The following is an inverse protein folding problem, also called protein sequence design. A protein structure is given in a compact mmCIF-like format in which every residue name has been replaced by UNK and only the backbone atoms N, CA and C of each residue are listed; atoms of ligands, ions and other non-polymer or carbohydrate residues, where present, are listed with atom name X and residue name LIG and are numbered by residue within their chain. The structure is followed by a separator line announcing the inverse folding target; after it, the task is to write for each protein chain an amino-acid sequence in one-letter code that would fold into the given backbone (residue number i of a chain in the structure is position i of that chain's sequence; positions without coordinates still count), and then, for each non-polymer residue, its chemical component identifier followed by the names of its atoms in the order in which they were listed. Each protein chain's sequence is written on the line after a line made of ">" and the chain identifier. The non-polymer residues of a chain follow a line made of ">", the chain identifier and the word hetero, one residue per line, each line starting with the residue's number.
data_IF_319099885242
#
_entry.id   IF_319099885242
#
_cell.length_a   1.000
_cell.length_b   1.000
_cell.length_c   1.000
_cell.angle_alpha   90.00
_cell.angle_beta   90.00
_cell.angle_gamma   90.00
#
_symmetry.space_group_name_H-M   'P 1'
#
loop_
_entity.id
_entity.type
_entity.pdbx_description
1 polymer ?
#
# COMPACT_ATOMS: atom_id res chain seq x y z
N UNK A 1 28.21 8.28 -22.96
CA UNK A 1 27.12 7.17 -23.98
C UNK A 1 26.13 5.79 -23.26
N UNK A 2 26.84 5.11 -22.86
CA UNK A 2 26.08 3.95 -22.09
C UNK A 2 25.12 4.43 -21.16
N UNK A 3 26.06 5.68 -20.38
CA UNK A 3 25.21 6.36 -18.87
C UNK A 3 23.76 6.81 -19.37
N UNK A 4 23.73 7.36 -20.21
CA UNK A 4 22.55 8.19 -21.49
C UNK A 4 21.52 7.18 -21.34
N UNK A 5 21.87 6.02 -22.56
CA UNK A 5 20.66 4.83 -22.70
C UNK A 5 20.23 4.63 -21.88
N UNK A 6 21.10 4.14 -20.65
CA UNK A 6 20.22 3.68 -19.29
C UNK A 6 18.71 5.05 -19.08
N UNK A 7 19.66 5.74 -18.47
CA UNK A 7 18.49 7.05 -18.01
C UNK A 7 17.46 6.92 -18.70
N UNK A 8 18.01 6.66 -20.10
CA UNK A 8 16.87 7.04 -21.32
C UNK A 8 15.52 5.81 -20.84
N UNK A 9 16.21 4.69 -20.78
CA UNK A 9 15.86 3.44 -20.41
C UNK A 9 14.65 3.51 -18.79
N UNK A 10 15.33 3.82 -17.99
CA UNK A 10 14.49 4.26 -16.86
C UNK A 10 13.51 5.13 -16.76
N UNK A 11 13.60 6.36 -17.44
CA UNK A 11 12.70 7.22 -17.50
C UNK A 11 11.34 6.80 -18.85
N UNK A 12 11.65 6.05 -19.64
CA UNK A 12 10.91 5.10 -20.19
C UNK A 12 10.19 3.85 -19.88
N UNK A 13 10.91 3.45 -18.92
CA UNK A 13 9.98 2.48 -18.37
C UNK A 13 8.68 2.44 -17.17
N UNK A 14 9.63 3.95 -16.58
CA UNK A 14 8.85 4.97 -15.32
C UNK A 14 7.32 5.43 -16.05
N UNK A 15 7.78 6.29 -17.18
CA UNK A 15 6.74 7.24 -17.91
C UNK A 15 5.41 6.09 -18.26
N UNK A 16 5.93 5.04 -18.92
CA UNK A 16 5.03 3.86 -19.36
C UNK A 16 4.46 3.25 -18.09
N UNK A 17 4.87 3.32 -17.43
CA UNK A 17 4.86 2.58 -15.71
C UNK A 17 3.20 3.53 -15.81
N UNK A 18 3.90 4.40 -15.24
CA UNK A 18 2.66 5.48 -14.50
C UNK A 18 1.74 5.93 -15.33
N UNK A 19 2.06 5.90 -16.82
CA UNK A 19 0.58 5.79 -17.77
C UNK A 19 -0.25 4.44 -18.19
N UNK A 20 0.28 3.37 -17.99
CA UNK A 20 -0.23 2.10 -17.66
C UNK A 20 -1.14 1.72 -16.87
N UNK A 21 -0.53 2.22 -15.61
CA UNK A 21 -1.05 1.61 -14.30
C UNK A 21 -2.09 3.03 -13.23
N UNK A 22 -0.87 4.03 -13.17
CA UNK A 22 -1.18 4.76 -12.76
C UNK A 22 -1.58 6.22 -13.10
N UNK A 23 -1.98 6.07 -14.36
CA UNK A 23 -2.68 7.30 -14.85
C UNK A 23 -1.86 8.62 -15.10
N UNK A 24 -0.83 8.20 -14.77
CA UNK A 24 0.08 9.63 -15.53
C UNK A 24 0.09 10.30 -13.90
N UNK A 25 -0.19 10.00 -12.70
CA UNK A 25 -0.70 11.12 -11.63
C UNK A 25 0.45 10.58 -10.45
N UNK A 26 1.84 9.88 -10.84
CA UNK A 26 2.81 9.61 -10.35
C UNK A 26 3.82 10.42 -10.71
N UNK A 27 5.04 10.84 -9.91
CA UNK A 27 6.08 11.75 -10.24
C UNK A 27 6.84 10.57 -10.88
N UNK A 28 7.81 10.83 -12.18
CA UNK A 28 8.23 9.75 -13.09
C UNK A 28 9.68 9.38 -11.97
N UNK A 29 10.26 10.29 -11.31
CA UNK A 29 11.22 10.19 -10.72
C UNK A 29 11.69 9.22 -8.93
N UNK A 30 10.32 9.45 -8.35
CA UNK A 30 9.84 8.39 -7.78
C UNK A 30 9.41 7.27 -8.29
N UNK A 31 8.97 6.93 -9.06
CA UNK A 31 8.30 5.41 -10.23
C UNK A 31 9.81 4.63 -10.17
N UNK A 32 10.69 5.73 -10.52
CA UNK A 32 12.30 5.39 -11.05
C UNK A 32 12.84 4.52 -9.98
N UNK A 33 12.45 5.14 -8.70
CA UNK A 33 13.16 4.63 -7.66
C UNK A 33 12.43 3.52 -6.97
N UNK A 34 10.93 3.52 -7.36
CA UNK A 34 10.22 2.86 -6.57
C UNK A 34 10.18 1.09 -7.17
N UNK A 35 11.00 1.39 -9.06
CA UNK A 35 11.06 0.08 -9.67
C UNK A 35 12.17 -0.37 -9.96
N UNK A 36 13.11 0.00 -8.95
CA UNK A 36 14.60 -0.26 -9.14
C UNK A 36 14.96 -1.12 -7.78
N UNK A 37 14.81 -2.39 -8.08
CA UNK A 37 15.49 -3.33 -7.13
C UNK A 37 17.03 -3.17 -6.74
N UNK A 38 17.13 -3.49 -5.52
CA UNK A 38 19.02 -3.13 -5.10
C UNK A 38 20.08 -3.93 -5.42
N UNK A 39 19.76 -5.43 -6.17
CA UNK A 39 20.11 -5.75 -6.94
C UNK A 39 20.70 -4.93 -8.05
N UNK A 40 20.15 -4.26 -8.73
CA UNK A 40 20.47 -3.53 -9.56
C UNK A 40 21.69 -2.73 -9.53
N UNK A 41 22.14 -2.49 -8.20
CA UNK A 41 23.38 -1.71 -8.37
C UNK A 41 23.78 -0.08 -8.51
N UNK A 42 22.07 0.44 -8.91
CA UNK A 42 22.47 1.86 -8.56
C UNK A 42 22.37 2.75 -7.54
N UNK A 43 22.64 3.91 -7.52
CA UNK A 43 22.97 4.57 -6.00
C UNK A 43 21.92 4.84 -5.67
N UNK A 44 20.12 4.31 -6.04
CA UNK A 44 19.10 4.76 -5.38
C UNK A 44 18.23 3.48 -5.50
N UNK A 45 17.05 2.75 -4.88
CA UNK A 45 16.58 1.76 -4.72
C UNK A 45 15.13 1.79 -4.00
N UNK A 46 14.24 1.13 -4.58
CA UNK A 46 13.17 0.88 -3.41
C UNK A 46 12.85 1.15 -2.05
N UNK A 47 14.33 0.49 -1.01
CA UNK A 47 13.86 -0.03 -0.28
C UNK A 47 13.25 1.32 1.11
N UNK A 48 13.98 2.67 0.74
CA UNK A 48 13.31 3.77 1.40
C UNK A 48 11.86 3.81 1.06
N UNK A 49 11.27 3.66 -0.17
CA UNK A 49 10.07 4.30 -0.39
C UNK A 49 9.08 2.86 -0.15
N UNK A 50 9.73 1.35 -0.16
CA UNK A 50 9.13 0.41 0.53
C UNK A 50 8.75 0.35 1.80
N UNK A 51 9.73 1.29 3.18
CA UNK A 51 9.85 0.94 3.76
C UNK A 51 8.01 1.85 4.46
N UNK A 52 8.23 3.19 3.50
CA UNK A 52 7.33 4.02 3.74
C UNK A 52 6.04 3.52 3.41
N UNK A 53 6.02 3.09 2.58
CA UNK A 53 4.06 2.11 1.72
C UNK A 53 4.19 1.34 2.40
N UNK A 54 4.92 0.62 3.60
CA UNK A 54 4.49 -0.50 4.26
C UNK A 54 3.27 0.54 5.07
N UNK A 55 4.25 1.37 6.06
CA UNK A 55 3.50 2.13 7.31
C UNK A 55 2.36 2.42 6.82
N UNK A 56 2.34 2.95 5.55
CA UNK A 56 0.78 3.76 4.84
C UNK A 56 -0.21 2.41 4.51
N UNK A 57 0.39 1.63 3.76
CA UNK A 57 -0.51 -0.18 3.91
C UNK A 57 -1.33 -0.26 4.52
N UNK A 58 -0.43 -0.62 5.94
CA UNK A 58 -0.78 -0.58 7.55
C UNK A 58 -2.01 0.09 8.17
N UNK A 59 -1.76 1.23 8.24
CA UNK A 59 -2.30 2.47 8.39
C UNK A 59 -4.17 2.18 7.62
N UNK A 60 -4.03 2.64 6.07
CA UNK A 60 -4.82 2.36 5.55
C UNK A 60 -5.49 0.88 5.32
N UNK A 61 -5.31 -0.45 5.43
CA UNK A 61 -5.87 -1.03 5.75
C UNK A 61 -6.56 -1.31 7.13
N UNK A 62 -5.83 -0.82 8.18
CA UNK A 62 -6.44 -0.62 9.67
C UNK A 62 -7.80 0.51 9.85
N UNK A 63 -7.43 1.46 9.48
CA UNK A 63 -8.56 2.06 9.07
C UNK A 63 -9.68 1.85 8.07
N UNK A 64 -9.33 1.16 6.56
CA UNK A 64 -10.87 0.66 6.24
C UNK A 64 -11.41 -0.89 7.06
N UNK A 65 -10.84 -1.57 7.40
CA UNK A 65 -11.22 -2.76 8.92
C UNK A 65 -12.18 -1.96 9.45
N UNK A 66 -11.51 -1.07 10.17
CA UNK A 66 -12.07 -0.45 11.09
C UNK A 66 -13.59 0.28 10.76
N UNK A 67 -13.41 1.08 9.97
CA UNK A 67 -14.39 1.54 9.09
C UNK A 67 -15.67 0.84 8.83
N UNK A 68 -15.34 -0.79 8.04
CA UNK A 68 -16.18 -1.38 7.17
C UNK A 68 -17.17 -2.45 8.31
N UNK A 69 -15.70 -2.74 8.94
CA UNK A 69 -16.82 -3.74 9.92
C UNK A 69 -16.75 -3.25 11.71
N UNK A 70 -17.27 -2.57 11.75
CA UNK A 70 -17.52 -1.57 12.96
C UNK A 70 -17.72 -2.78 14.36
N UNK A 71 -18.76 -3.70 14.19
CA UNK A 71 -19.18 -4.20 15.00
C UNK A 71 -18.50 -5.92 15.28
N UNK A 72 -17.45 -5.88 14.05
CA UNK A 72 -16.48 -7.55 14.23
C UNK A 72 -15.80 -7.68 15.29
N UNK A 73 -15.09 -8.70 15.89
CA UNK A 73 -14.35 -9.18 16.81
C UNK A 73 -12.48 -8.66 16.52
N UNK A 74 -12.47 -8.47 17.86
CA UNK A 74 -10.65 -8.02 17.27
C UNK A 74 -10.25 -8.74 16.69
N UNK A 75 -10.25 -10.36 16.57
CA UNK A 75 -9.64 -11.52 15.72
C UNK A 75 -10.22 -11.55 14.33
N UNK A 76 -11.32 -11.11 14.07
CA UNK A 76 -12.11 -10.99 12.93
C UNK A 76 -11.08 -9.50 12.12
N UNK A 77 -11.35 -8.52 12.92
CA UNK A 77 -10.63 -7.15 12.06
C UNK A 77 -9.10 -8.25 11.67
N UNK A 78 -8.20 -8.50 12.73
CA UNK A 78 -7.27 -8.76 12.86
C UNK A 78 -7.04 -9.79 11.14
N UNK A 79 -7.58 -10.44 11.39
CA UNK A 79 -7.91 -11.35 10.26
C UNK A 79 -8.13 -10.86 8.73
N UNK A 80 -9.43 -9.69 8.94
CA UNK A 80 -9.33 -8.93 7.46
C UNK A 80 -7.93 -7.99 6.83
N UNK A 81 -8.07 -7.39 8.24
CA UNK A 81 -6.40 -6.31 8.13
C UNK A 81 -5.21 -7.40 7.53
N UNK A 82 -5.25 -8.35 7.95
CA UNK A 82 -4.08 -9.51 7.61
C UNK A 82 -4.11 -9.88 6.03
N UNK A 83 -5.01 -10.18 5.37
CA UNK A 83 -5.11 -10.51 4.46
C UNK A 83 -4.60 -9.32 3.15
N UNK A 84 -5.25 -7.79 3.81
CA UNK A 84 -4.77 -6.86 2.68
C UNK A 84 -3.06 -6.67 3.13
N UNK A 85 -2.74 -6.82 3.66
CA UNK A 85 -1.48 -6.52 4.27
C UNK A 85 0.22 -7.66 3.62
N UNK A 86 -0.65 -8.41 3.65
CA UNK A 86 0.20 -9.92 3.59
C UNK A 86 0.82 -9.99 2.29
N UNK A 87 2.04 -10.69 2.20
CA UNK A 87 3.00 -10.54 0.82
C UNK A 87 2.02 -11.43 -0.21
N UNK A 88 1.51 -12.46 0.01
CA UNK A 88 1.05 -13.24 -1.21
C UNK A 88 -0.28 -12.62 -1.81
N UNK A 89 -0.63 -11.60 -0.89
CA UNK A 89 -1.96 -10.62 -1.50
C UNK A 89 -1.23 -9.75 -2.62
N UNK A 90 -0.24 -9.15 -1.75
CA UNK A 90 0.40 -8.01 -2.51
C UNK A 90 1.13 -8.39 -3.92
N UNK A 91 1.78 -9.43 -3.50
CA UNK A 91 2.47 -9.81 -4.73
C UNK A 91 1.42 -10.16 -6.03
N UNK A 92 -0.09 -10.93 -5.71
CA UNK A 92 -1.14 -11.36 -6.46
C UNK A 92 -1.40 -9.94 -7.01
N UNK A 93 -1.98 -8.83 -6.62
CA UNK A 93 -2.50 -7.32 -7.11
C UNK A 93 -0.73 -7.00 -8.47
N UNK A 94 0.31 -6.99 -7.97
CA UNK A 94 1.40 -6.62 -8.55
C UNK A 94 1.34 -7.48 -9.51
N UNK A 95 0.89 -8.51 -9.97
CA UNK A 95 1.10 -9.31 -10.95
C UNK A 95 0.15 -9.23 -11.70
N UNK A 96 -1.19 -9.30 -11.43
CA UNK A 96 -2.34 -9.23 -11.80
C UNK A 96 -2.46 -7.76 -12.95
N UNK A 97 -1.54 -6.76 -12.21
CA UNK A 97 -1.45 -5.27 -12.64
C UNK A 97 -0.22 -5.40 -13.27
N UNK A 98 0.87 -6.39 -13.90
CA UNK A 98 1.64 -6.02 -14.49
C UNK A 98 2.69 -5.33 -14.03
N UNK A 99 2.92 -4.78 -12.92
CA UNK A 99 3.80 -3.67 -12.21
C UNK A 99 4.85 -4.14 -12.19
N UNK A 100 5.21 -5.81 -12.30
CA UNK A 100 6.80 -6.62 -12.69
C UNK A 100 6.91 -6.15 -13.62
N UNK A 101 6.31 -5.88 -14.80
CA UNK A 101 7.18 -5.92 -16.22
C UNK A 101 7.90 -4.62 -16.21
N UNK A 102 7.89 -3.90 -15.50
CA UNK A 102 8.46 -2.37 -15.74
C UNK A 102 9.67 -2.20 -14.48
N UNK A 103 9.85 -3.98 -13.97
CA UNK A 103 11.30 -3.54 -13.02
C UNK A 103 12.49 -3.45 -13.30
N UNK A 104 13.11 -2.54 -12.91
CA UNK A 104 14.54 -2.73 -13.22
C UNK A 104 15.66 -3.42 -12.38
N UNK A 105 16.14 -4.36 -12.58
CA UNK A 105 16.62 -5.59 -11.95
C UNK A 105 17.95 -5.54 -12.33
N UNK A 106 18.94 -4.84 -13.04
CA UNK A 106 19.97 -5.02 -13.07
C UNK A 106 20.70 -3.34 -13.56
N UNK A 107 21.66 -3.25 -13.23
CA UNK A 107 22.49 -1.91 -14.14
C UNK A 107 22.59 -2.27 -15.59
N UNK A 108 22.79 -1.24 -15.96
CA UNK A 108 23.44 -0.78 -17.60
C UNK A 108 24.85 -1.28 -17.74
N UNK A 109 24.95 -2.37 -18.26
CA UNK A 109 26.69 -2.87 -18.72
C UNK A 109 27.26 -2.51 -20.17
N UNK A 110 27.69 -1.57 -20.22
CA UNK A 110 28.01 -1.63 -21.56
C UNK A 110 28.67 -3.08 -22.46
N UNK A 111 29.48 -3.46 -21.90
CA UNK A 111 30.06 -4.52 -22.45
C UNK A 111 29.20 -6.05 -22.28
N UNK A 112 27.88 -6.18 -22.07
CA UNK A 112 27.16 -6.52 -21.80
C UNK A 112 25.60 -6.55 -22.94
N UNK A 113 25.87 -5.04 -23.06
CA UNK A 113 24.81 -4.50 -24.32
C UNK A 113 25.38 -4.99 -25.40
N UNK A 114 23.87 -5.53 -26.54
CA UNK A 114 23.97 -5.57 -27.97
C UNK A 114 22.83 -5.18 -28.59
N UNK A 115 22.96 -4.16 -29.59
CA UNK A 115 21.66 -3.50 -30.21
C UNK A 115 20.93 -4.46 -30.97
N UNK A 116 19.63 -3.69 -31.42
CA UNK A 116 18.80 -5.26 -31.71
C UNK A 116 19.10 -5.84 -33.02
N UNK A 117 19.06 -7.33 -33.41
CA UNK A 117 19.45 -7.95 -34.24
C UNK A 117 21.08 -7.92 -34.39
N UNK A 118 21.90 -7.60 -33.50
CA UNK A 118 23.20 -7.44 -33.46
C UNK A 118 23.85 -8.90 -32.32
N UNK A 119 24.76 -9.47 -32.98
CA UNK A 119 25.42 -10.37 -31.84
C UNK A 119 26.90 -10.16 -31.73
N UNK A 120 27.10 -10.45 -30.24
CA UNK A 120 28.97 -9.90 -29.85
C UNK A 120 29.65 -11.21 -30.29
N UNK A 121 30.78 -10.22 -31.68
CA UNK A 121 31.46 -11.46 -31.97
C UNK A 121 32.07 -12.03 -31.20
N UNK A 122 32.88 -11.74 -30.16
CA UNK A 122 33.61 -12.25 -29.01
C UNK A 122 33.04 -13.70 -28.13
N UNK A 123 31.73 -13.94 -28.80
CA UNK A 123 30.99 -15.07 -27.70
C UNK A 123 30.77 -15.13 -26.09
N UNK A 124 30.63 -13.71 -25.81
CA UNK A 124 30.64 -13.13 -24.23
C UNK A 124 29.05 -12.79 -24.31
N UNK A 125 28.49 -13.38 -22.91
CA UNK A 125 26.81 -13.43 -22.89
C UNK A 125 25.67 -12.81 -23.33
N UNK A 126 25.80 -12.25 -24.86
CA UNK A 126 25.10 -11.98 -25.17
C UNK A 126 24.19 -12.64 -25.79
N UNK A 127 22.85 -12.81 -25.21
CA UNK A 127 21.89 -13.59 -25.17
C UNK A 127 21.17 -13.51 -26.49
N UNK A 128 21.59 -14.79 -27.67
CA UNK A 128 21.52 -15.07 -28.83
C UNK A 128 19.72 -15.84 -28.94
N UNK A 129 18.78 -15.18 -28.37
CA UNK A 129 17.20 -15.46 -27.97
C UNK A 129 16.86 -14.47 -28.62
N UNK A 130 15.82 -15.07 -30.34
CA UNK A 130 14.89 -13.90 -30.33
C UNK A 130 14.17 -13.79 -29.07
N UNK A 131 13.61 -12.28 -29.41
CA UNK A 131 12.61 -11.88 -28.16
C UNK A 131 11.27 -12.26 -28.76
N UNK A 132 10.96 -13.46 -27.98
CA UNK A 132 9.41 -13.96 -28.43
C UNK A 132 8.87 -13.46 -27.11
N UNK A 133 8.27 -12.44 -26.81
CA UNK A 133 7.04 -12.18 -25.78
C UNK A 133 6.14 -11.37 -26.46
N UNK A 134 4.46 -12.00 -26.16
CA UNK A 134 3.45 -12.24 -26.55
C UNK A 134 2.63 -10.63 -27.46
N UNK A 135 3.87 -9.73 -27.60
CA UNK A 135 3.69 -8.39 -28.21
C UNK A 135 4.57 -7.91 -29.06
N UNK A 136 5.42 -8.85 -29.90
CA UNK A 136 5.74 -8.22 -31.41
C UNK A 136 6.82 -7.34 -31.51
N UNK A 137 6.81 -6.25 -30.63
CA UNK A 137 7.87 -4.81 -31.31
C UNK A 137 8.96 -5.22 -30.98
N UNK A 138 9.76 -4.56 -31.60
CA UNK A 138 10.83 -4.83 -32.03
C UNK A 138 11.37 -3.30 -30.57
N UNK A 139 11.67 -3.45 -29.49
CA UNK A 139 12.16 -2.66 -28.01
C UNK A 139 13.16 -2.94 -27.90
N UNK A 140 14.15 -2.24 -28.07
CA UNK A 140 15.12 -2.78 -26.92
C UNK A 140 15.08 -3.43 -25.77
N UNK A 141 16.05 -4.42 -25.95
CA UNK A 141 16.03 -5.67 -24.72
C UNK A 141 15.83 -4.83 -23.60
N UNK A 142 14.69 -5.23 -22.85
CA UNK A 142 14.61 -5.38 -21.43
C UNK A 142 15.91 -6.80 -21.19
N UNK A 143 16.53 -7.10 -21.80
CA UNK A 143 17.38 -8.14 -22.01
C UNK A 143 18.40 -7.70 -20.40
N UNK A 144 18.40 -7.17 -20.01
CA UNK A 144 18.95 -6.69 -18.49
C UNK A 144 18.06 -7.57 -17.49
N UNK A 145 16.65 -8.77 -18.17
CA UNK A 145 16.24 -9.39 -17.19
C UNK A 145 16.86 -10.69 -17.77
N UNK A 146 18.07 -11.01 -16.64
CA UNK A 146 18.38 -12.53 -16.35
C UNK A 146 16.85 -12.98 -16.15
N UNK A 147 16.36 -13.83 -16.74
CA UNK A 147 15.12 -14.78 -15.92
C UNK A 147 15.97 -15.28 -14.67
N UNK A 148 16.04 -14.86 -13.44
CA UNK A 148 16.28 -15.17 -12.50
C UNK A 148 15.19 -14.60 -11.68
N UNK A 149 14.52 -16.07 -11.26
CA UNK A 149 13.24 -16.07 -10.51
C UNK A 149 13.29 -14.94 -9.46
N UNK A 150 12.73 -13.46 -9.58
CA UNK A 150 12.43 -12.62 -8.94
C UNK A 150 12.00 -13.37 -7.91
N UNK A 151 12.17 -13.10 -6.54
CA UNK A 151 11.80 -13.65 -5.36
C UNK A 151 10.03 -13.10 -5.16
N UNK A 152 9.15 -13.75 -4.63
CA UNK A 152 7.85 -13.20 -3.96
C UNK A 152 7.86 -12.07 -3.03
N UNK A 153 8.90 -12.03 -2.28
CA UNK A 153 9.23 -11.28 -1.58
C UNK A 153 9.23 -9.63 -2.67
N UNK A 154 10.11 -9.26 -3.02
CA UNK A 154 10.14 -8.55 -4.40
C UNK A 154 9.11 -8.03 -4.74
N UNK A 155 8.84 -8.45 -5.33
CA UNK A 155 7.33 -8.13 -5.77
C UNK A 155 6.00 -7.79 -4.92
N UNK A 156 5.94 -8.38 -3.88
CA UNK A 156 5.42 -7.64 -2.34
C UNK A 156 5.84 -6.44 -2.14
N UNK A 157 6.80 -5.95 -2.01
CA UNK A 157 8.21 -4.74 -1.92
C UNK A 157 7.55 -4.11 -2.86
N UNK A 158 7.70 -4.39 -4.72
CA UNK A 158 7.49 -3.41 -4.96
C UNK A 158 5.99 -3.11 -5.28
N UNK A 159 4.79 -3.50 -4.82
CA UNK A 159 3.93 -3.05 -4.47
C UNK A 159 3.35 -2.00 -2.75
N UNK A 160 4.28 -1.99 -2.38
CA UNK A 160 4.32 -1.23 -0.93
C UNK A 160 5.34 0.24 -1.66
N UNK A 161 6.48 -0.39 -2.31
CA UNK A 161 7.52 0.70 -2.97
C UNK A 161 6.57 1.98 -4.27
N UNK A 162 5.81 1.14 -4.61
CA UNK A 162 5.02 1.88 -5.62
C UNK A 162 3.88 2.99 -5.13
N UNK A 163 3.01 2.87 -3.53
CA UNK A 163 2.39 3.56 -2.64
C UNK A 163 3.25 4.33 -2.49
N UNK A 164 4.21 4.00 -1.54
CA UNK A 164 5.44 5.44 -1.16
C UNK A 164 5.71 6.12 -2.31
N UNK A 165 5.82 5.71 -3.46
CA UNK A 165 6.26 6.60 -4.28
C UNK A 165 4.57 7.88 -4.60
N UNK A 166 3.95 6.90 -4.70
CA UNK A 166 2.28 7.65 -4.37
C UNK A 166 2.69 8.69 -3.33
N UNK A 167 3.24 8.39 -1.59
CA UNK A 167 2.89 9.06 -1.06
C UNK A 167 4.16 10.73 -1.00
N UNK A 168 5.15 10.33 -2.13
CA UNK A 168 6.02 11.45 -2.11
C UNK A 168 5.72 12.51 -3.19
N UNK A 169 4.24 11.85 -4.11
CA UNK A 169 3.96 12.69 -4.64
C UNK A 169 3.46 13.51 -4.79
N UNK A 170 1.96 12.99 -4.36
CA UNK A 170 0.75 14.21 -3.59
C UNK A 170 0.31 13.43 -2.33
N UNK A 171 1.64 12.95 -1.34
CA UNK A 171 1.06 13.11 -0.19
C UNK A 171 -0.09 11.29 0.47
N UNK A 172 -0.72 11.06 1.32
CA UNK A 172 -2.06 10.52 1.46
C UNK A 172 -2.88 9.66 0.09
N UNK A 173 -3.33 11.00 -0.86
CA UNK A 173 -4.27 11.00 -1.98
C UNK A 173 -3.63 10.06 -3.04
N UNK A 174 -1.98 10.57 -3.28
CA UNK A 174 -1.31 9.84 -4.17
C UNK A 174 -1.28 8.14 -3.66
N UNK A 175 -1.02 7.90 -2.38
CA UNK A 175 -0.36 6.63 -2.28
C UNK A 175 -1.94 6.31 -1.97
N UNK A 176 -3.10 6.63 -1.86
CA UNK A 176 -4.25 5.80 -1.87
C UNK A 176 -4.73 5.76 -3.37
N UNK A 177 -4.22 6.66 -4.78
CA UNK A 177 -4.66 6.50 -5.77
C UNK A 177 -3.66 5.73 -6.29
N UNK A 178 -2.46 4.82 -6.14
CA UNK A 178 -1.73 3.98 -5.98
C UNK A 178 -2.67 2.49 -5.73
N UNK A 179 -2.89 2.42 -4.01
CA UNK A 179 -3.87 1.71 -3.85
C UNK A 179 -5.21 1.40 -4.78
N UNK A 180 -5.78 2.28 -5.19
CA UNK A 180 -6.95 2.12 -6.16
C UNK A 180 -6.44 1.27 -7.57
N UNK A 181 -5.66 1.66 -8.39
CA UNK A 181 -4.65 1.46 -9.21
C UNK A 181 -4.85 0.30 -8.89
N UNK A 182 -3.88 -0.89 -7.91
CA UNK A 182 -3.37 -1.96 -8.01
C UNK A 182 -4.61 -2.91 -7.17
N UNK A 183 -5.94 -2.29 -6.99
CA UNK A 183 -6.91 -2.95 -6.53
C UNK A 183 -6.70 -3.87 -4.80
N UNK A 184 -5.91 -3.10 -4.07
CA UNK A 184 -5.24 -3.49 -2.94
C UNK A 184 -6.47 -3.95 -1.84
N UNK A 185 -7.49 -2.77 -1.91
CA UNK A 185 -8.64 -2.76 -0.92
C UNK A 185 -9.35 -3.62 -1.58
N UNK A 186 -10.33 -4.21 -0.84
CA UNK A 186 -11.47 -5.01 -1.66
C UNK A 186 -12.83 -4.02 -2.38
N UNK A 187 -12.96 -2.91 -1.38
CA UNK A 187 -13.62 -1.82 -1.85
C UNK A 187 -12.86 -0.56 -2.37
N UNK A 188 -12.50 0.52 -2.79
CA UNK A 188 -11.52 1.63 -3.29
C UNK A 188 -11.58 2.55 -2.02
N UNK A 189 -10.70 3.33 -1.98
CA UNK A 189 -10.65 4.11 -0.83
C UNK A 189 -10.47 5.35 -1.14
N UNK A 190 -11.36 6.41 -1.44
CA UNK A 190 -11.18 7.86 -1.93
C UNK A 190 -10.36 8.58 -0.89
N UNK A 191 -10.20 8.90 0.21
CA UNK A 191 -10.00 9.55 1.65
C UNK A 191 -9.73 8.80 2.51
N UNK A 192 -8.89 9.00 3.70
CA UNK A 192 -9.37 8.67 4.62
C UNK A 192 -10.27 9.30 5.90
N UNK A 193 -10.32 10.55 5.56
CA UNK A 193 -11.97 11.53 5.57
C UNK A 193 -12.53 10.92 5.47
N UNK A 194 -13.03 10.48 4.37
CA UNK A 194 -14.69 9.43 3.77
C UNK A 194 -14.28 8.00 5.04
N UNK A 195 -13.19 6.90 5.29
CA UNK A 195 -13.00 6.27 6.01
C UNK A 195 -13.38 6.42 7.26
N UNK A 196 -12.94 7.56 7.99
CA UNK A 196 -13.26 8.44 8.42
C UNK A 196 -14.63 8.82 9.34
N UNK A 197 -14.94 9.43 8.03
CA UNK A 197 -16.74 9.75 8.58
C UNK A 197 -17.91 8.52 8.65
N UNK A 198 -17.33 7.46 7.33
CA UNK A 198 -17.93 6.39 7.65
C UNK A 198 -17.89 5.65 9.04
N UNK A 199 -17.01 5.78 9.67
CA UNK A 199 -16.94 5.35 11.09
C UNK A 199 -17.68 5.90 11.64
N UNK A 200 -17.92 7.35 11.86
CA UNK A 200 -18.25 8.02 12.99
C UNK A 200 -20.13 7.63 12.15
N UNK A 201 -20.18 8.25 11.19
CA UNK A 201 -21.78 7.75 11.21
C UNK A 201 -22.27 6.24 11.31
N UNK A 202 -21.14 4.60 11.40
CA UNK A 202 -21.69 4.04 11.87
C UNK A 202 -21.95 3.88 13.23
N UNK A 203 -21.06 4.70 14.04
CA UNK A 203 -20.58 4.50 15.52
C UNK A 203 -21.54 5.50 16.17
N UNK A 204 -22.26 6.40 15.46
CA UNK A 204 -23.72 7.24 15.55
C UNK A 204 -24.67 6.09 15.83
N UNK A 205 -25.60 5.84 14.83
CA UNK A 205 -26.39 4.72 14.31
C UNK A 205 -26.43 3.85 15.52
N UNK A 206 -24.66 2.79 15.63
CA UNK A 206 -25.00 2.24 16.79
C UNK A 206 -25.44 2.87 18.49
N UNK A 207 -24.86 4.40 18.67
CA UNK A 207 -25.01 4.78 19.82
C UNK A 207 -26.44 5.04 19.96
N UNK A 208 -26.94 5.32 19.15
CA UNK A 208 -28.57 5.76 19.15
C UNK A 208 -29.45 4.42 19.09
N UNK A 209 -28.82 3.29 18.40
CA UNK A 209 -29.72 1.94 18.72
C UNK A 209 -29.59 1.57 19.91
N UNK A 210 -28.62 1.52 20.91
CA UNK A 210 -28.24 0.70 21.79
C UNK A 210 -28.57 2.16 22.99
N UNK A 211 -28.84 2.95 23.07
CA UNK A 211 -28.84 4.44 23.74
C UNK A 211 -27.70 4.62 24.96
N UNK A 212 -27.28 4.80 24.05
CA UNK A 212 -25.86 5.09 25.20
C UNK A 212 -25.38 6.49 25.88
N UNK A 213 -25.64 7.66 25.00
CA UNK A 213 -26.10 8.50 25.32
C UNK A 213 -25.90 9.04 27.31
N UNK A 214 -27.02 7.46 27.91
CA UNK A 214 -27.26 7.40 28.73
C UNK A 214 -26.26 6.82 30.02
N UNK A 215 -25.16 6.25 28.92
CA UNK A 215 -23.98 5.62 29.76
C UNK A 215 -23.09 6.49 30.10
N UNK A 216 -23.14 7.57 29.78
CA UNK A 216 -21.68 8.49 29.78
C UNK A 216 -21.65 8.94 31.01
N UNK A 217 -20.07 8.48 31.46
CA UNK A 217 -19.71 9.04 33.11
C UNK A 217 -19.49 10.68 32.58
N UNK A 218 -19.74 12.29 33.14
CA UNK A 218 -19.86 13.46 32.59
C UNK A 218 -18.33 14.07 33.88
N UNK A 219 -17.96 13.05 34.76
CA UNK A 219 -17.25 13.64 35.52
C UNK A 219 -15.75 13.16 34.82
N UNK A 220 -15.98 11.41 34.29
CA UNK A 220 -14.83 11.34 33.61
C UNK A 220 -14.08 11.82 32.02
N UNK A 221 -15.62 12.76 31.44
CA UNK A 221 -14.71 12.85 30.38
C UNK A 221 -14.74 14.43 30.66
N UNK A 222 -14.80 15.32 32.08
CA UNK A 222 -14.81 16.52 32.09
C UNK A 222 -13.16 16.50 32.56
N UNK A 223 -12.72 15.76 33.24
CA UNK A 223 -11.58 15.28 33.58
C UNK A 223 -10.31 14.82 32.63
N UNK A 224 -11.06 13.87 31.39
CA UNK A 224 -10.08 13.54 30.08
C UNK A 224 -9.90 14.73 29.31
N UNK A 225 -11.16 15.54 29.15
CA UNK A 225 -10.85 17.16 28.71
C UNK A 225 -10.15 17.98 28.63
N UNK A 226 -10.47 18.28 30.24
CA UNK A 226 -9.77 19.47 30.94
C UNK A 226 -7.93 18.84 30.99
N UNK A 227 -7.43 17.72 31.04
CA UNK A 227 -6.63 17.18 31.39
C UNK A 227 -5.45 17.03 29.97
N UNK A 228 -6.52 16.82 28.48
CA UNK A 228 -6.02 17.03 27.39
C UNK A 228 -6.13 18.27 26.45
N UNK A 229 -6.47 19.37 27.28
CA UNK A 229 -6.86 20.55 27.07
C UNK A 229 -7.74 20.64 25.63
N UNK A 230 -8.88 19.25 25.05
CA UNK A 230 -9.72 18.97 23.94
C UNK A 230 -10.86 18.71 24.09
N UNK A 231 -11.73 19.41 23.19
CA UNK A 231 -13.12 19.32 23.61
C UNK A 231 -13.40 17.89 22.48
N UNK A 232 -13.85 16.74 23.26
CA UNK A 232 -14.43 15.97 21.82
C UNK A 232 -15.74 15.99 21.36
N UNK A 233 -15.57 15.72 19.85
CA UNK A 233 -16.84 15.65 18.90
C UNK A 233 -17.45 14.41 18.76
N UNK A 234 -17.05 13.52 19.54
CA UNK A 234 -17.96 12.44 19.96
C UNK A 234 -16.97 11.90 21.39
N UNK A 235 -18.10 12.32 22.54
CA UNK A 235 -17.38 12.03 24.08
C UNK A 235 -17.13 10.01 23.95
N UNK A 236 -18.27 9.66 23.49
CA UNK A 236 -18.56 8.15 23.21
C UNK A 236 -17.04 7.86 22.83
N UNK A 237 -16.59 8.06 21.84
CA UNK A 237 -15.33 7.22 21.39
C UNK A 237 -14.24 7.24 22.26
N UNK A 238 -14.25 8.56 22.93
CA UNK A 238 -12.91 8.94 24.13
C UNK A 238 -13.35 8.30 25.42
N UNK A 239 -13.87 8.05 25.92
CA UNK A 239 -14.23 7.10 26.95
C UNK A 239 -14.08 6.00 26.87
N UNK A 240 -14.24 5.37 25.59
CA UNK A 240 -14.44 3.66 24.82
C UNK A 240 -12.53 3.52 24.79
N UNK A 241 -11.93 4.51 24.22
CA UNK A 241 -10.45 4.56 24.27
C UNK A 241 -9.93 3.93 25.68
N UNK A 242 -10.45 4.98 26.53
CA UNK A 242 -9.93 4.84 28.19
C UNK A 242 -9.98 3.71 28.99
N UNK A 243 -11.07 3.47 28.28
CA UNK A 243 -12.16 2.27 29.17
C UNK A 243 -11.21 0.48 28.79
N UNK A 244 -10.67 -0.02 29.75
CA UNK A 244 -10.12 -1.43 29.95
C UNK A 244 -11.16 -2.63 29.80
N UNK A 245 -10.77 -3.38 29.16
CA UNK A 245 -11.23 -4.85 29.11
C UNK A 245 -12.14 -5.00 30.32
N UNK A 246 -11.24 -5.32 31.80
CA UNK A 246 -11.20 -5.59 33.02
C UNK A 246 -12.30 -4.53 33.81
N UNK A 247 -13.35 -3.37 33.12
CA UNK A 247 -13.85 -2.48 33.55
C UNK A 247 -15.30 -2.77 32.89
N UNK A 248 -15.93 -4.13 33.15
CA UNK A 248 -16.99 -4.89 33.01
C UNK A 248 -18.35 -3.68 33.77
N UNK A 249 -18.01 -2.41 33.79
CA UNK A 249 -19.00 -1.38 34.08
C UNK A 249 -20.53 -1.94 33.51
N UNK A 250 -21.31 -2.18 34.62
CA UNK A 250 -22.34 -2.72 34.55
C UNK A 250 -23.32 -1.76 33.64
N UNK A 251 -23.74 -1.67 32.62
CA UNK A 251 -24.25 -1.07 31.18
C UNK A 251 -23.29 -0.65 30.52
N UNK A 252 -21.87 -0.58 30.51
CA UNK A 252 -20.99 -0.01 29.58
C UNK A 252 -19.81 -1.04 29.01
N UNK A 253 -21.00 -1.81 28.32
CA UNK A 253 -19.81 -2.66 27.43
C UNK A 253 -19.42 -2.26 26.02
N UNK A 254 -17.96 -1.06 26.07
CA UNK A 254 -17.31 -0.30 25.57
C UNK A 254 -15.47 -0.52 26.09
N UNK A 255 -15.13 -1.82 25.94
CA UNK A 255 -13.67 -1.73 25.98
C UNK A 255 -13.12 -1.32 24.36
N UNK A 256 -11.90 -0.58 24.58
CA UNK A 256 -11.34 -0.54 23.50
C UNK A 256 -10.46 -2.27 22.46
N UNK A 257 -10.77 -2.96 23.15
CA UNK A 257 -9.89 -4.69 22.63
C UNK A 257 -11.64 -5.34 22.18
N UNK A 258 -12.97 -5.14 23.06
CA UNK A 258 -14.23 -5.92 22.46
C UNK A 258 -15.70 -5.32 22.99
N UNK A 259 -15.71 -4.66 21.55
CA UNK A 259 -16.69 -3.75 21.34
C UNK A 259 -18.38 -4.88 21.50
N UNK A 260 -19.72 -4.36 21.96
CA UNK A 260 -19.68 -5.73 22.49
C UNK A 260 -20.54 -6.73 21.27
N UNK A 261 -20.35 -8.08 21.51
CA UNK A 261 -20.94 -9.07 20.88
C UNK A 261 -22.76 -9.89 21.76
N UNK A 262 -23.25 -9.02 20.81
CA UNK A 262 -25.02 -9.07 21.03
C UNK A 262 -25.07 -10.72 21.74
N UNK A 263 -24.38 -11.79 22.56
CA UNK A 263 -25.16 -12.79 23.20
C UNK A 263 -26.66 -12.71 22.96
N UNK A 264 -27.36 -13.40 22.14
CA UNK A 264 -28.76 -13.40 22.06
C UNK A 264 -28.68 -14.70 22.89
N UNK A 265 -29.37 -14.20 24.20
CA UNK A 265 -30.24 -15.66 24.75
C UNK A 265 -31.34 -16.01 23.80
#
# INVERSE_FOLDING_TARGET
>A
MPTILDRIHQALSAQRCNKEIFEGKIAATHLIEALTVPSASYSFNYERLEFIGDTFLKLMATAYVFAEEIESQEGLLHNARREIIMNRTLLKHCMDHKLNDFMLLQSFTSRAWVPPNFVNPSGGRATTHPISGPRGEGYLPTAYHSKGLVQQKTLADLAESAMGAGLMTEGMDGALHVARCLNITPRPIHSLGETAELYRQKTSEAIRREKLDSAIDPQALFELEGFLGYTFRSPHIALQATTHQSINLTGMTFSYEVRPTIRAT
#
